data_IF_686842062531
#
_entry.id   IF_686842062531
#
_cell.length_a   1.000
_cell.length_b   1.000
_cell.length_c   1.000
_cell.angle_alpha   90.00
_cell.angle_beta   90.00
_cell.angle_gamma   90.00
#
_symmetry.space_group_name_H-M   'P 1'
#
loop_
_entity.id
_entity.type
_entity.pdbx_description
1 polymer ?
#
# COMPACT_ATOMS: atom_id res chain seq x y z
N UNK A 1 -18.08 -0.45 9.62
CA UNK A 1 -17.09 -1.25 11.00
C UNK A 1 -15.43 -0.91 10.55
N UNK A 2 -15.18 -0.32 11.62
CA UNK A 2 -13.49 -0.37 11.84
C UNK A 2 -12.73 -1.68 11.61
N UNK A 3 -12.01 -1.72 10.35
CA UNK A 3 -10.87 -2.88 10.14
C UNK A 3 -9.69 -2.43 10.06
N UNK A 4 -8.64 -3.82 10.47
CA UNK A 4 -7.50 -3.46 10.63
C UNK A 4 -6.72 -3.14 9.31
N UNK A 5 -5.89 -1.98 9.21
CA UNK A 5 -5.43 -1.45 8.33
C UNK A 5 -3.81 -1.23 8.12
N UNK A 6 -3.25 -1.62 7.16
CA UNK A 6 -1.80 -1.73 6.98
C UNK A 6 -1.59 -0.46 5.77
N UNK A 7 -0.61 0.65 6.17
CA UNK A 7 0.19 1.30 5.34
C UNK A 7 1.25 1.43 5.35
N UNK A 8 1.96 0.93 4.17
CA UNK A 8 3.85 0.52 3.93
C UNK A 8 3.73 2.08 3.22
N UNK A 9 4.87 2.95 3.42
CA UNK A 9 5.29 3.91 2.58
C UNK A 9 6.79 4.40 2.60
N UNK A 10 7.52 5.16 1.65
CA UNK A 10 8.63 5.28 1.45
C UNK A 10 8.33 6.91 1.26
N UNK A 11 9.58 7.88 1.77
CA UNK A 11 9.42 9.20 1.68
C UNK A 11 8.37 9.74 1.31
N UNK A 12 7.74 9.50 3.13
CA UNK A 12 6.15 10.28 3.21
C UNK A 12 6.83 11.48 4.01
N UNK A 13 5.79 12.78 3.07
CA UNK A 13 6.57 13.80 3.63
C UNK A 13 6.02 13.91 5.43
N UNK A 14 6.59 15.17 6.01
CA UNK A 14 6.36 15.19 7.62
C UNK A 14 5.25 15.68 8.31
N UNK A 15 4.39 16.01 7.37
CA UNK A 15 2.81 16.68 7.73
C UNK A 15 1.78 15.63 7.20
N UNK A 16 2.46 14.89 6.49
CA UNK A 16 1.51 13.32 6.60
C UNK A 16 1.92 12.67 7.39
N UNK A 17 3.21 12.64 7.74
CA UNK A 17 3.46 11.30 8.83
C UNK A 17 2.79 11.40 10.11
N UNK A 18 2.47 13.04 10.73
CA UNK A 18 1.37 13.55 11.45
C UNK A 18 0.33 12.94 11.28
N UNK A 19 -0.06 12.90 10.45
CA UNK A 19 -1.47 12.81 10.13
C UNK A 19 -1.55 11.46 10.03
N UNK A 20 -0.79 10.20 9.43
CA UNK A 20 -0.92 9.00 10.03
C UNK A 20 -0.78 8.41 11.42
N UNK A 21 0.51 9.13 11.80
CA UNK A 21 0.38 8.82 13.33
C UNK A 21 -1.12 8.94 14.44
N UNK A 22 -1.80 9.98 13.90
CA UNK A 22 -3.28 10.63 14.20
C UNK A 22 -3.82 9.31 14.48
N UNK A 23 -4.20 8.61 13.43
CA UNK A 23 -5.25 7.05 12.72
C UNK A 23 -4.16 6.19 14.00
N UNK A 24 -3.07 5.85 13.06
CA UNK A 24 -2.35 4.47 13.20
C UNK A 24 -0.70 4.27 13.87
N UNK A 25 -0.94 3.75 14.28
CA UNK A 25 0.83 3.08 15.03
C UNK A 25 1.67 2.83 14.07
N UNK A 26 2.27 3.54 14.26
CA UNK A 26 3.75 3.69 13.26
C UNK A 26 4.47 2.35 13.93
N UNK A 27 4.93 1.70 12.97
CA UNK A 27 5.61 0.59 13.54
C UNK A 27 7.17 0.40 13.17
N UNK A 28 7.22 1.05 12.15
CA UNK A 28 8.51 1.71 12.08
C UNK A 28 8.77 2.76 10.77
N UNK A 29 9.75 3.15 10.82
CA UNK A 29 9.44 4.53 9.43
C UNK A 29 8.90 4.35 8.11
N UNK A 30 8.55 3.14 8.19
CA UNK A 30 7.71 3.78 6.62
C UNK A 30 6.55 2.15 7.04
N UNK A 31 6.01 1.85 8.11
CA UNK A 31 5.02 0.83 8.38
C UNK A 31 4.25 1.52 9.49
N UNK A 32 2.73 1.67 8.90
CA UNK A 32 1.06 2.46 10.11
C UNK A 32 0.63 0.47 10.18
N UNK A 33 -0.14 0.72 11.16
CA UNK A 33 -0.98 -0.63 11.27
C UNK A 33 -2.08 0.24 12.03
N UNK A 34 -3.14 0.22 12.27
CA UNK A 34 -4.24 0.24 12.70
C UNK A 34 -5.82 -0.13 12.39
N UNK A 35 -6.98 0.41 13.63
CA UNK A 35 -7.93 -0.09 13.34
C UNK A 35 -8.74 1.04 12.97
N UNK A 36 -9.36 1.09 11.68
CA UNK A 36 -9.91 2.65 11.34
C UNK A 36 -10.98 2.36 10.72
N UNK A 37 -12.00 2.81 10.46
CA UNK A 37 -13.39 3.47 9.64
C UNK A 37 -12.61 3.10 8.18
N UNK A 38 -13.76 2.95 7.14
CA UNK A 38 -13.45 2.90 5.83
C UNK A 38 -13.13 4.28 5.02
N UNK A 39 -13.66 5.32 6.09
CA UNK A 39 -14.05 6.49 5.65
C UNK A 39 -12.61 7.39 5.81
N UNK A 40 -11.96 7.44 7.04
CA UNK A 40 -10.74 7.57 7.49
C UNK A 40 -9.71 6.61 6.70
N UNK A 41 -9.63 5.65 6.62
CA UNK A 41 -8.95 5.20 5.24
C UNK A 41 -8.88 5.48 4.23
N UNK A 42 -9.66 6.10 3.75
CA UNK A 42 -10.00 6.36 2.28
C UNK A 42 -9.47 8.05 2.42
N UNK A 43 -9.48 8.65 3.41
CA UNK A 43 -8.74 10.21 3.29
C UNK A 43 -7.48 10.39 3.74
N UNK A 44 -7.10 9.31 4.66
CA UNK A 44 -5.47 9.06 4.72
C UNK A 44 -5.31 8.77 3.63
N UNK A 45 -5.89 7.46 2.77
CA UNK A 45 -4.65 7.10 1.21
C UNK A 45 -4.68 8.40 0.44
N UNK A 46 -6.01 8.63 0.19
CA UNK A 46 -6.12 9.97 -0.79
C UNK A 46 -5.07 11.32 -0.65
N UNK A 47 -5.24 11.29 0.88
CA UNK A 47 -3.89 12.11 0.98
C UNK A 47 -2.29 12.75 0.74
N UNK A 48 -2.61 10.97 1.12
CA UNK A 48 -1.41 10.55 1.10
C UNK A 48 -0.89 10.56 -0.39
N UNK A 49 -1.60 9.76 -1.14
CA UNK A 49 -1.08 9.36 -2.60
C UNK A 49 -1.08 10.79 -3.94
N UNK A 50 -1.97 11.84 -3.39
CA UNK A 50 -1.90 13.30 -3.53
C UNK A 50 -0.64 13.75 -3.15
N UNK A 51 0.27 13.67 -2.28
CA UNK A 51 1.54 13.93 -1.79
C UNK A 51 2.75 13.12 -2.01
N UNK A 52 2.64 12.06 -2.67
CA UNK A 52 3.64 11.28 -2.99
C UNK A 52 4.61 11.81 -4.40
N UNK A 53 5.43 12.26 -3.92
CA UNK A 53 6.16 12.41 -5.54
C UNK A 53 7.65 11.63 -6.00
N UNK A 54 8.15 10.59 -4.78
CA UNK A 54 8.92 9.80 -5.04
C UNK A 54 8.57 8.53 -4.03
N UNK A 55 9.10 7.36 -4.04
CA UNK A 55 8.93 6.60 -3.62
C UNK A 55 7.79 5.44 -4.14
N UNK A 56 7.03 4.64 -2.94
CA UNK A 56 6.14 3.73 -3.44
C UNK A 56 5.13 3.76 -2.05
N UNK A 57 3.74 3.67 -2.33
CA UNK A 57 2.84 3.42 -0.71
C UNK A 57 2.16 2.37 -1.08
N UNK A 58 1.50 1.53 -0.24
CA UNK A 58 1.05 0.33 -0.22
C UNK A 58 -0.09 0.39 1.12
N UNK A 59 -1.52 0.37 0.67
CA UNK A 59 -2.79 0.23 1.47
C UNK A 59 -3.22 -1.38 1.59
N UNK A 60 -3.28 -2.33 2.38
CA UNK A 60 -3.78 -2.97 2.52
C UNK A 60 -5.25 -3.32 3.93
N UNK A 61 -6.50 -3.92 3.82
CA UNK A 61 -7.19 -4.06 4.67
C UNK A 61 -7.79 -5.23 4.15
N UNK A 62 -8.84 -5.89 5.25
CA UNK A 62 -9.68 -7.02 5.19
C UNK A 62 -10.79 -6.74 4.05
N UNK A 63 -10.59 -8.06 3.24
CA UNK A 63 -11.83 -8.30 2.21
C UNK A 63 -12.44 -9.26 2.28
N UNK A 64 -13.81 -9.32 1.68
CA UNK A 64 -14.66 -10.65 1.68
C UNK A 64 -14.11 -11.25 0.03
N UNK A 65 -13.04 -11.54 -0.01
CA UNK A 65 -12.50 -12.26 -1.05
C UNK A 65 -11.90 -13.58 -1.03
N UNK A 66 -11.53 -14.45 -1.51
CA UNK A 66 -10.20 -15.47 -1.41
C UNK A 66 -9.16 -15.26 -0.61
N UNK A 67 -8.47 -14.42 -0.99
CA UNK A 67 -7.25 -13.94 0.03
C UNK A 67 -7.39 -13.15 1.01
N UNK A 68 -8.57 -12.88 1.38
CA UNK A 68 -9.15 -12.54 2.66
C UNK A 68 -8.34 -10.71 2.66
N UNK A 69 -7.96 -10.34 1.62
CA UNK A 69 -7.50 -8.87 2.07
C UNK A 69 -7.69 -8.31 0.89
N UNK A 70 -7.92 -6.92 0.27
CA UNK A 70 -7.74 -6.06 -0.11
C UNK A 70 -6.04 -5.01 -0.53
N UNK A 71 -5.57 -4.99 -2.21
CA UNK A 71 -4.67 -4.07 -2.01
C UNK A 71 -4.71 -2.68 -2.46
N UNK A 72 -3.96 -1.87 -2.13
CA UNK A 72 -3.79 -0.47 -3.30
C UNK A 72 -2.35 -0.25 -3.35
N UNK A 73 -1.96 0.19 -4.42
CA UNK A 73 -0.48 0.52 -4.51
C UNK A 73 -0.68 1.87 -4.97
N UNK A 74 0.33 2.71 -5.03
CA UNK A 74 0.46 4.18 -5.22
C UNK A 74 2.08 4.80 -5.22
N UNK A 75 2.38 5.86 -6.27
CA UNK A 75 3.28 6.26 -6.41
C UNK A 75 4.45 6.03 -6.97
N UNK A 76 5.51 6.76 -7.60
CA UNK A 76 6.23 6.13 -9.21
C UNK A 76 7.21 4.79 -8.94
N UNK A 77 7.47 4.64 -8.12
CA UNK A 77 8.10 3.65 -7.85
C UNK A 77 7.43 2.00 -7.34
N UNK A 78 5.64 2.15 -7.33
CA UNK A 78 4.93 1.09 -7.14
C UNK A 78 4.33 0.05 -7.45
N UNK A 79 4.81 -0.77 -7.06
CA UNK A 79 4.42 -2.58 -8.07
C UNK A 79 2.70 -2.68 -7.80
N UNK A 80 2.28 -3.16 -8.62
CA UNK A 80 1.13 -3.07 -9.23
C UNK A 80 0.22 -4.60 -8.87
N UNK A 81 -0.57 -4.42 -8.35
CA UNK A 81 -1.52 -5.31 -7.84
C UNK A 81 -2.30 -6.46 -8.81
N UNK A 82 -2.38 -7.23 -9.24
CA UNK A 82 -3.10 -7.99 -10.57
C UNK A 82 -3.59 -9.05 -9.83
N UNK A 83 -5.20 -8.84 -10.68
CA UNK A 83 -6.02 -9.86 -10.40
C UNK A 83 -5.69 -11.31 -10.96
N UNK A 84 -5.38 -12.28 -10.55
CA UNK A 84 -5.43 -13.53 -11.20
C UNK A 84 -6.46 -14.58 -10.42
N UNK A 85 -7.11 -15.09 -10.89
CA UNK A 85 -8.24 -15.91 -10.25
C UNK A 85 -8.65 -15.89 -8.96
N UNK A 86 -9.10 -15.00 -8.84
CA UNK A 86 -9.75 -14.25 -7.65
C UNK A 86 -8.37 -13.65 -6.39
N UNK A 87 -7.17 -14.65 -6.68
CA UNK A 87 -6.02 -13.82 -5.71
C UNK A 87 -5.27 -12.70 -6.86
N UNK A 88 -4.83 -11.40 -5.62
CA UNK A 88 -4.14 -10.64 -5.95
C UNK A 88 -2.51 -10.77 -6.18
N UNK A 89 -1.82 -10.55 -7.09
CA UNK A 89 -0.22 -10.97 -6.98
C UNK A 89 -0.08 -9.34 -7.53
N UNK A 90 1.50 -9.32 -7.08
CA UNK A 90 2.27 -7.92 -7.32
C UNK A 90 2.82 -7.91 -8.68
N UNK A 91 2.89 -7.31 -9.33
CA UNK A 91 4.20 -6.96 -10.66
C UNK A 91 4.69 -5.78 -10.39
N UNK A 92 5.47 -5.71 -11.23
CA UNK A 92 7.04 -4.92 -11.62
C UNK A 92 5.91 -3.70 -12.59
N UNK A 93 6.33 -2.55 -12.10
CA UNK A 93 5.68 -1.67 -12.95
C UNK A 93 5.99 -2.07 -14.62
N UNK A 94 7.83 -1.51 -14.80
CA UNK A 94 8.32 -2.09 -15.83
C UNK A 94 8.55 -4.02 -16.05
N UNK A 95 8.03 -4.24 -17.47
CA UNK A 95 8.47 -5.71 -18.17
C UNK A 95 10.20 -6.10 -17.37
N UNK A 96 10.40 -6.99 -16.84
CA UNK A 96 11.62 -7.53 -16.88
C UNK A 96 12.47 -7.98 -18.24
N UNK A 97 13.74 -7.64 -18.04
CA UNK A 97 14.33 -8.13 -19.17
C UNK A 97 14.54 -9.64 -19.13
N UNK A 98 15.01 -10.15 -20.48
CA UNK A 98 15.23 -11.45 -20.85
C UNK A 98 15.79 -12.09 -19.25
N UNK A 99 16.89 -11.95 -19.66
CA UNK A 99 17.96 -12.18 -18.01
C UNK A 99 17.25 -11.46 -16.95
N UNK A 100 16.69 -11.08 -16.28
CA UNK A 100 15.45 -11.11 -15.60
C UNK A 100 14.88 -11.91 -14.94
N UNK A 101 14.34 -12.58 -16.49
CA UNK A 101 13.19 -13.63 -16.76
C UNK A 101 13.70 -15.35 -16.46
N UNK A 102 15.12 -15.20 -16.92
CA UNK A 102 15.57 -16.37 -17.23
C UNK A 102 16.17 -16.58 -15.52
N UNK A 103 16.35 -15.29 -14.73
CA UNK A 103 16.94 -15.94 -13.42
C UNK A 103 16.10 -16.27 -12.90
N UNK A 104 16.94 -17.80 -11.91
CA UNK A 104 16.12 -18.62 -10.85
C UNK A 104 15.93 -17.87 -9.51
N UNK A 105 14.75 -18.09 -8.94
CA UNK A 105 14.65 -17.29 -7.69
C UNK A 105 15.76 -17.85 -6.23
#
# INVERSE_FOLDING_TARGET
>A
MPAMTVISATAVPDHLRGALTRWLLEVTPTLYIGTISARVRTELWNNLTACLTEGSAVLAYPATNEQGFTLHTAGPQRRDPLDFDGLTLIAFQRLPTSQEIAKPL
#
